data_IF_291574725340
#
_entry.id   IF_291574725340
#
_cell.length_a   1.000
_cell.length_b   1.000
_cell.length_c   1.000
_cell.angle_alpha   90.00
_cell.angle_beta   90.00
_cell.angle_gamma   90.00
#
_symmetry.space_group_name_H-M   'P 1'
#
loop_
_entity.id
_entity.type
_entity.pdbx_description
1 polymer ?
#
# COMPACT_ATOMS: atom_id res chain seq x y z
N UNK A 1 -56.07 -36.38 27.32
CA UNK A 1 -56.43 -36.71 25.94
C UNK A 1 -55.10 -36.92 24.77
N UNK A 2 -54.87 -37.82 24.13
CA UNK A 2 -53.88 -37.90 23.15
C UNK A 2 -53.94 -36.39 22.36
N UNK A 3 -54.63 -35.81 21.86
CA UNK A 3 -55.19 -34.74 20.67
C UNK A 3 -55.14 -34.08 21.64
N UNK A 4 -54.98 -33.47 22.86
CA UNK A 4 -54.34 -32.21 24.07
C UNK A 4 -53.06 -32.29 24.49
N UNK A 5 -52.43 -33.67 24.69
CA UNK A 5 -51.05 -33.66 24.72
C UNK A 5 -50.20 -33.27 23.50
N UNK A 6 -50.48 -34.30 22.31
CA UNK A 6 -50.45 -33.70 20.59
C UNK A 6 -49.83 -32.26 20.73
N UNK A 7 -51.44 -31.48 20.79
CA UNK A 7 -51.16 -30.46 21.01
C UNK A 7 -49.97 -29.47 21.78
N UNK A 8 -50.19 -29.61 22.85
CA UNK A 8 -49.40 -29.05 23.99
C UNK A 8 -47.70 -29.39 23.74
N UNK A 9 -47.12 -30.77 23.08
CA UNK A 9 -46.10 -31.54 22.87
C UNK A 9 -45.84 -30.25 21.48
N UNK A 10 -46.61 -30.12 20.64
CA UNK A 10 -46.72 -29.46 19.21
C UNK A 10 -46.69 -27.33 19.57
N UNK A 11 -47.05 -27.13 20.52
CA UNK A 11 -46.83 -25.82 20.64
C UNK A 11 -45.59 -25.92 21.31
N UNK A 12 -44.97 -27.06 22.37
CA UNK A 12 -43.58 -26.27 22.99
C UNK A 12 -42.62 -26.42 21.83
N UNK A 13 -42.96 -27.54 21.07
CA UNK A 13 -41.76 -27.88 19.86
C UNK A 13 -41.57 -26.54 18.82
N UNK A 14 -42.61 -25.87 18.57
CA UNK A 14 -43.28 -24.72 17.91
C UNK A 14 -42.25 -23.67 18.43
N UNK A 15 -42.07 -23.65 19.82
CA UNK A 15 -41.71 -22.39 20.87
C UNK A 15 -40.13 -22.70 20.45
N UNK A 16 -39.70 -23.71 21.15
CA UNK A 16 -38.49 -24.64 20.86
C UNK A 16 -37.78 -24.15 19.32
N UNK A 17 -38.29 -24.27 18.45
CA UNK A 17 -38.12 -24.08 17.28
C UNK A 17 -37.71 -23.00 17.03
N UNK A 18 -38.80 -21.61 16.68
CA UNK A 18 -38.82 -20.38 16.92
C UNK A 18 -37.25 -19.72 17.77
N UNK A 19 -37.35 -20.07 18.88
CA UNK A 19 -35.95 -20.03 19.58
C UNK A 19 -34.58 -19.96 19.22
N UNK A 20 -34.69 -21.21 18.65
CA UNK A 20 -33.91 -21.84 17.71
C UNK A 20 -33.11 -20.98 16.48
N UNK A 21 -34.70 -20.93 15.75
CA UNK A 21 -34.66 -19.80 14.70
C UNK A 21 -34.02 -18.72 15.16
N UNK A 22 -34.25 -18.01 15.63
CA UNK A 22 -34.37 -16.97 16.50
C UNK A 22 -32.39 -16.67 16.88
N UNK A 23 -32.23 -17.10 17.28
CA UNK A 23 -30.71 -17.71 17.65
C UNK A 23 -29.74 -18.31 16.44
N UNK A 24 -30.18 -18.84 15.81
CA UNK A 24 -29.38 -19.02 14.29
C UNK A 24 -29.51 -17.77 13.50
N UNK A 25 -30.41 -16.93 13.05
CA UNK A 25 -30.33 -15.39 12.98
C UNK A 25 -29.42 -14.58 13.48
N UNK A 26 -29.62 -14.38 15.00
CA UNK A 26 -28.89 -13.69 15.23
C UNK A 26 -27.03 -13.92 15.21
N UNK A 27 -26.66 -15.55 15.21
CA UNK A 27 -25.54 -15.84 15.35
C UNK A 27 -25.05 -15.76 12.88
N UNK A 28 -26.17 -15.78 12.32
CA UNK A 28 -25.51 -14.98 10.85
C UNK A 28 -25.50 -13.78 11.24
N UNK A 29 -26.10 -13.22 11.75
CA UNK A 29 -26.02 -11.37 11.91
C UNK A 29 -24.60 -11.34 11.80
N UNK A 30 -24.08 -11.64 13.47
CA UNK A 30 -22.81 -11.93 13.81
C UNK A 30 -22.21 -11.87 12.64
N UNK A 31 -22.04 -13.37 11.99
CA UNK A 31 -21.31 -13.14 11.24
C UNK A 31 -21.29 -12.64 9.64
N UNK A 32 -22.23 -11.73 10.04
CA UNK A 32 -21.99 -11.01 8.39
C UNK A 32 -21.55 -9.71 8.75
N UNK A 33 -21.67 -9.26 10.22
CA UNK A 33 -20.88 -7.66 10.87
C UNK A 33 -19.34 -8.19 10.66
N UNK A 34 -19.37 -9.41 11.68
CA UNK A 34 -17.74 -9.92 11.79
C UNK A 34 -17.12 -9.39 10.28
N UNK A 35 -17.51 -10.35 8.86
CA UNK A 35 -17.08 -10.26 7.98
C UNK A 35 -17.12 -8.93 7.33
N UNK A 36 -18.17 -8.33 7.25
CA UNK A 36 -18.10 -6.40 6.94
C UNK A 36 -16.89 -5.94 7.16
N UNK A 37 -16.73 -6.36 8.73
CA UNK A 37 -15.54 -5.68 9.91
C UNK A 37 -13.85 -5.73 8.94
N UNK A 38 -14.08 -7.19 8.73
CA UNK A 38 -13.07 -8.05 8.53
C UNK A 38 -12.66 -7.18 6.75
N UNK A 39 -13.75 -7.09 5.80
CA UNK A 39 -13.33 -6.76 4.57
C UNK A 39 -12.75 -5.39 4.74
N UNK A 40 -13.59 -4.33 5.56
CA UNK A 40 -13.12 -3.12 5.72
C UNK A 40 -11.93 -2.83 6.13
N UNK A 41 -11.43 -3.67 7.68
CA UNK A 41 -10.04 -3.82 7.74
C UNK A 41 -9.25 -4.08 6.45
N UNK A 42 -9.41 -4.78 6.04
CA UNK A 42 -8.64 -5.53 4.60
C UNK A 42 -8.37 -4.58 3.37
N UNK A 43 -9.47 -3.90 3.18
CA UNK A 43 -9.62 -2.74 2.19
C UNK A 43 -8.76 -1.42 3.02
N UNK A 44 -8.33 -0.81 4.15
CA UNK A 44 -7.75 -0.29 4.56
C UNK A 44 -6.69 -0.53 4.77
N UNK A 45 -6.54 -1.54 5.13
CA UNK A 45 -4.48 -2.33 4.69
C UNK A 45 -4.31 -2.19 3.29
N UNK A 46 -5.07 -2.68 2.64
CA UNK A 46 -4.44 -2.56 1.03
C UNK A 46 -4.12 -1.37 0.76
N UNK A 47 -5.04 -0.05 1.08
CA UNK A 47 -4.96 1.11 0.40
C UNK A 47 -3.57 1.61 1.37
N UNK A 48 -3.44 1.33 2.70
CA UNK A 48 -1.94 1.42 3.41
C UNK A 48 -0.98 0.91 2.44
N UNK A 49 -1.04 -0.66 2.12
CA UNK A 49 0.08 -1.14 1.17
C UNK A 49 0.30 -0.67 0.18
N UNK A 50 -0.54 -0.04 -0.13
CA UNK A 50 -0.28 0.33 -2.14
C UNK A 50 0.32 2.03 -1.53
N UNK A 51 -0.31 2.60 -0.96
CA UNK A 51 0.64 4.27 -0.22
C UNK A 51 1.93 3.85 -0.39
N UNK A 52 2.06 3.01 0.71
CA UNK A 52 3.44 2.77 1.18
C UNK A 52 4.34 2.15 0.21
N UNK A 53 3.90 1.48 -0.61
CA UNK A 53 4.47 0.72 -2.08
C UNK A 53 5.30 2.27 -3.01
N UNK A 54 3.86 3.08 -3.13
CA UNK A 54 3.60 4.10 -4.14
C UNK A 54 4.95 4.84 -3.50
N UNK A 55 4.79 5.52 -2.21
CA UNK A 55 5.88 6.07 -1.65
C UNK A 55 7.30 5.38 -1.97
N UNK A 56 7.27 4.55 -1.40
CA UNK A 56 8.63 3.86 -1.77
C UNK A 56 9.28 4.08 -3.14
N UNK A 57 8.64 3.83 -4.40
CA UNK A 57 9.10 4.05 -5.27
C UNK A 57 9.24 5.03 -5.84
N UNK A 58 8.43 6.65 -5.26
CA UNK A 58 8.93 8.17 -5.42
C UNK A 58 10.12 8.25 -4.96
N UNK A 59 10.54 7.88 -3.33
CA UNK A 59 12.14 8.27 -2.90
C UNK A 59 12.69 7.39 -3.87
N UNK A 60 12.61 5.98 -4.36
CA UNK A 60 13.83 5.28 -5.37
C UNK A 60 13.91 6.40 -6.40
N UNK A 61 12.88 6.90 -7.08
CA UNK A 61 12.94 7.93 -8.16
C UNK A 61 13.67 8.83 -7.78
N UNK A 62 13.19 9.69 -6.91
CA UNK A 62 14.33 10.82 -6.11
C UNK A 62 15.32 10.59 -6.01
N UNK A 63 15.83 9.37 -5.79
CA UNK A 63 17.54 8.73 -5.21
C UNK A 63 18.35 8.81 -6.81
N UNK A 64 17.25 7.99 -7.47
CA UNK A 64 18.05 7.78 -8.95
C UNK A 64 17.88 9.03 -9.32
N UNK A 65 17.33 9.56 -9.39
CA UNK A 65 17.45 11.08 -10.46
C UNK A 65 18.58 11.80 -9.73
N UNK A 66 18.58 11.98 -8.59
CA UNK A 66 20.09 13.12 -7.45
C UNK A 66 20.94 12.24 -7.83
N UNK A 67 21.53 10.49 -8.05
CA UNK A 67 22.45 10.55 -8.57
C UNK A 67 22.54 10.50 -9.85
N UNK A 68 21.70 10.59 -10.59
CA UNK A 68 22.29 11.15 -12.31
C UNK A 68 22.69 12.32 -12.57
N UNK A 69 21.70 13.07 -11.61
CA UNK A 69 21.87 14.89 -11.67
C UNK A 69 23.36 14.90 -10.93
N UNK A 70 23.81 14.16 -9.84
CA UNK A 70 25.57 14.13 -9.44
C UNK A 70 26.80 13.64 -10.72
N UNK A 71 26.31 12.45 -11.13
CA UNK A 71 27.29 11.87 -11.87
C UNK A 71 27.06 13.31 -13.26
N UNK A 72 25.77 13.43 -14.03
CA UNK A 72 26.27 14.49 -15.09
C UNK A 72 27.00 15.81 -14.64
N UNK A 73 26.94 16.32 -13.07
CA UNK A 73 27.87 16.99 -12.86
C UNK A 73 29.26 16.82 -12.51
N UNK A 74 29.35 15.58 -12.08
CA UNK A 74 30.91 15.18 -12.16
C UNK A 74 31.66 15.33 -13.80
N UNK A 75 30.36 14.76 -14.41
CA UNK A 75 31.06 14.45 -15.88
C UNK A 75 31.16 15.87 -16.46
N UNK A 76 30.32 16.85 -16.25
CA UNK A 76 30.56 18.22 -16.70
C UNK A 76 31.97 18.89 -16.48
N UNK A 77 31.97 18.95 -14.94
CA UNK A 77 33.27 19.00 -14.78
C UNK A 77 34.60 18.80 -14.69
N UNK A 78 34.89 17.19 -15.14
CA UNK A 78 35.81 16.52 -15.88
C UNK A 78 36.19 16.96 -17.19
N UNK A 79 35.04 17.06 -17.61
CA UNK A 79 34.85 17.56 -19.44
C UNK A 79 35.51 18.77 -19.75
N UNK A 80 35.25 19.77 -18.18
CA UNK A 80 36.01 21.29 -17.95
C UNK A 80 37.53 21.57 -17.86
N UNK A 81 37.34 20.71 -17.10
CA UNK A 81 39.00 20.25 -16.42
C UNK A 81 39.85 19.75 -17.70
N UNK A 82 39.10 18.81 -18.11
CA UNK A 82 40.00 18.70 -19.56
C UNK A 82 40.43 19.65 -20.51
N UNK A 83 38.91 19.99 -21.21
CA UNK A 83 39.21 21.56 -21.66
C UNK A 83 40.06 22.60 -21.36
N UNK A 84 40.33 22.94 -20.13
CA UNK A 84 40.70 23.87 -19.48
C UNK A 84 42.59 23.09 -20.10
N UNK A 85 42.72 22.10 -19.30
CA UNK A 85 44.08 21.38 -19.16
C UNK A 85 44.95 21.48 -20.98
N UNK A 86 43.69 21.24 -21.92
CA UNK A 86 43.98 21.05 -23.29
C UNK A 86 44.54 22.94 -23.59
N UNK A 87 43.25 23.97 -23.15
CA UNK A 87 43.91 25.14 -23.55
C UNK A 87 44.99 25.45 -23.05
N UNK A 88 45.35 24.87 -21.79
CA UNK A 88 46.45 25.56 -21.04
C UNK A 88 48.01 25.80 -21.67
N UNK A 89 48.33 24.66 -22.41
CA UNK A 89 49.68 25.29 -23.74
C UNK A 89 49.30 26.42 -24.30
N UNK A 90 48.19 26.54 -24.89
CA UNK A 90 47.67 27.54 -25.96
C UNK A 90 48.13 28.94 -25.18
N UNK A 91 47.21 28.92 -23.87
CA UNK A 91 47.34 30.45 -23.07
C UNK A 91 48.60 30.70 -23.08
N UNK A 92 49.69 29.89 -22.35
CA UNK A 92 50.91 29.49 -21.64
C UNK A 92 51.74 30.43 -23.06
N UNK A 93 51.45 29.96 -24.00
CA UNK A 93 52.61 29.97 -25.68
C UNK A 93 51.76 31.69 -25.83
N UNK A 94 50.68 32.26 -26.00
CA UNK A 94 50.29 33.60 -25.58
C UNK A 94 50.92 34.39 -24.82
N UNK A 95 50.93 33.68 -23.55
CA UNK A 95 51.41 35.13 -22.10
C UNK A 95 52.88 35.02 -22.94
N UNK A 96 54.19 34.13 -23.46
CA UNK A 96 54.95 33.98 -23.56
C UNK A 96 55.82 34.92 -24.41
N UNK A 97 54.39 35.17 -25.79
CA UNK A 97 54.64 36.07 -26.72
C UNK A 97 54.79 37.79 -26.06
N UNK A 98 54.41 37.80 -25.39
CA UNK A 98 54.46 39.29 -24.62
C UNK A 98 55.42 39.11 -23.50
#
# INVERSE_FOLDING_TARGET
>A
SDLENTSGAMGINIVELMILMREDTERRDEVRRAEKEQRRCDDILAREMRYNAEKKKAEERRRQEKLETEERSRRDKEEACARSQELMPFISALVKKE
#
